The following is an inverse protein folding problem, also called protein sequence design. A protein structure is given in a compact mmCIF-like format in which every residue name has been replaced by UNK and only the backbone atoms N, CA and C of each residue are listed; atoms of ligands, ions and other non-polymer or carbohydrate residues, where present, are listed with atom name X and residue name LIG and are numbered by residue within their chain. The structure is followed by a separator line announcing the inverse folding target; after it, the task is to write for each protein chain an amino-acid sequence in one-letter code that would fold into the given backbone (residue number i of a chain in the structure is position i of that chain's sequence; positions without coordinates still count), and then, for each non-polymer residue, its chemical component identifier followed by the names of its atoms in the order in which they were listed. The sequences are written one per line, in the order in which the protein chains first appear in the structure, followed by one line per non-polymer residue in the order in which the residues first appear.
data_IF_065473222814
#
_entry.id   IF_065473222814
#
_cell.length_a   1.000
_cell.length_b   1.000
_cell.length_c   1.000
_cell.angle_alpha   90.00
_cell.angle_beta   90.00
_cell.angle_gamma   90.00
#
_symmetry.space_group_name_H-M   'P 1'
#
loop_
_entity.id
_entity.type
_entity.pdbx_description
1 polymer ?
#
# COMPACT_ATOMS: atom_id res chain seq x y z
N UNK A 1 -77.92 -20.11 27.83
CA UNK A 1 -78.96 -19.98 28.53
C UNK A 1 -77.71 -18.64 29.48
N UNK A 2 -78.84 -17.17 29.97
CA UNK A 2 -79.77 -16.37 28.89
C UNK A 2 -79.46 -15.74 28.22
N UNK A 3 -79.85 -14.86 27.07
CA UNK A 3 -81.00 -13.83 27.07
C UNK A 3 -81.11 -12.94 28.18
N UNK A 4 -81.65 -11.85 27.90
CA UNK A 4 -82.17 -10.83 26.82
C UNK A 4 -82.45 -9.12 27.25
N UNK A 5 -82.77 -8.66 26.62
CA UNK A 5 -83.47 -7.88 24.99
C UNK A 5 -83.27 -6.39 25.08
N UNK A 6 -82.37 -5.57 24.25
CA UNK A 6 -83.07 -4.34 22.98
C UNK A 6 -82.75 -3.19 24.37
N UNK A 7 -82.29 -2.01 23.28
CA UNK A 7 -83.56 -0.89 22.60
C UNK A 7 -82.76 -0.28 21.70
N UNK A 8 -83.38 -0.24 20.70
CA UNK A 8 -83.15 0.84 19.68
C UNK A 8 -83.26 2.28 19.41
N UNK A 9 -83.20 3.64 19.77
CA UNK A 9 -83.74 4.55 19.49
C UNK A 9 -83.84 5.64 18.09
N UNK A 10 -84.75 5.84 17.42
CA UNK A 10 -84.62 6.60 15.82
C UNK A 10 -84.54 8.17 15.75
N UNK A 11 -83.87 8.06 14.77
CA UNK A 11 -84.35 9.55 14.03
C UNK A 11 -84.42 10.91 14.77
N UNK A 12 -83.84 11.56 14.23
CA UNK A 12 -84.24 12.94 13.81
C UNK A 12 -83.37 13.61 12.31
N UNK A 13 -84.43 13.77 11.56
CA UNK A 13 -83.45 14.80 10.40
C UNK A 13 -83.48 16.07 10.39
N UNK A 14 -82.85 16.96 9.87
CA UNK A 14 -83.35 18.19 9.55
C UNK A 14 -82.43 19.07 8.65
N UNK A 15 -83.12 18.87 6.81
CA UNK A 15 -81.78 19.56 5.97
C UNK A 15 -81.71 21.07 5.59
N UNK A 16 -80.24 20.68 5.35
CA UNK A 16 -79.59 22.45 4.41
C UNK A 16 -79.54 21.69 3.07
N UNK A 17 -80.04 22.57 1.99
CA UNK A 17 -80.17 21.73 0.95
C UNK A 17 -79.21 23.48 -0.66
N UNK A 18 -78.73 23.39 -1.44
CA UNK A 18 -78.14 24.31 -1.85
C UNK A 18 -77.09 25.64 -1.61
N UNK A 19 -76.32 25.80 -2.03
CA UNK A 19 -76.03 26.62 -3.33
C UNK A 19 -74.41 26.46 -3.70
N UNK A 20 -74.01 25.80 -4.71
CA UNK A 20 -72.73 25.90 -4.89
C UNK A 20 -72.56 24.45 -6.03
N UNK A 21 -71.99 24.38 -7.07
CA UNK A 21 -71.45 23.31 -8.19
C UNK A 21 -69.99 23.19 -8.19
N UNK A 22 -69.37 22.22 -8.19
CA UNK A 22 -68.35 21.53 -8.76
C UNK A 22 -68.21 20.31 -9.54
N UNK A 23 -68.27 19.35 -10.69
CA UNK A 23 -68.30 18.14 -10.34
C UNK A 23 -66.73 17.70 -10.34
N UNK A 24 -66.61 16.86 -9.38
CA UNK A 24 -65.56 15.94 -9.15
C UNK A 24 -65.38 14.76 -9.64
N UNK A 25 -65.07 14.60 -11.02
CA UNK A 25 -64.95 13.17 -11.54
C UNK A 25 -63.01 13.55 -11.25
N UNK A 26 -63.02 12.88 -10.09
CA UNK A 26 -61.53 11.91 -9.55
C UNK A 26 -60.99 10.63 -9.99
N UNK A 27 -60.86 10.99 -10.86
CA UNK A 27 -59.74 9.78 -11.95
C UNK A 27 -59.18 9.20 -10.77
N UNK A 28 -59.12 7.95 -10.46
CA UNK A 28 -57.87 7.11 -10.15
C UNK A 28 -56.73 7.12 -11.09
N UNK A 29 -56.18 8.06 -11.08
CA UNK A 29 -54.64 7.43 -12.40
C UNK A 29 -53.87 6.57 -11.33
N UNK A 30 -54.69 5.12 -11.39
CA UNK A 30 -53.52 4.21 -11.11
C UNK A 30 -51.58 4.25 -11.73
N UNK A 31 -51.10 4.98 -11.26
CA UNK A 31 -49.77 5.17 -11.48
C UNK A 31 -49.41 3.46 -11.39
N UNK A 32 -48.82 3.13 -12.10
CA UNK A 32 -48.64 1.76 -12.24
C UNK A 32 -46.49 1.92 -12.53
N UNK A 33 -46.01 2.39 -11.47
CA UNK A 33 -44.93 2.04 -11.22
C UNK A 33 -44.24 1.21 -11.44
N UNK A 34 -44.39 0.21 -12.63
CA UNK A 34 -43.35 -1.19 -12.47
C UNK A 34 -42.38 -0.83 -11.92
N UNK A 35 -41.99 -0.93 -10.87
CA UNK A 35 -41.04 -1.77 -10.07
C UNK A 35 -40.08 -2.43 -10.84
N UNK A 36 -38.47 -2.04 -10.55
CA UNK A 36 -37.42 -1.94 -11.09
C UNK A 36 -37.53 -3.67 -11.69
N UNK A 37 -37.24 -4.63 -12.30
CA UNK A 37 -37.37 -6.07 -12.24
C UNK A 37 -35.83 -6.25 -12.67
N UNK A 38 -35.75 -7.30 -11.86
CA UNK A 38 -33.76 -7.74 -12.23
C UNK A 38 -34.26 -8.49 -13.61
N UNK A 39 -33.36 -8.43 -14.39
CA UNK A 39 -33.29 -9.15 -15.77
C UNK A 39 -31.82 -10.60 -15.91
N UNK A 40 -32.12 -11.02 -16.43
CA UNK A 40 -30.92 -11.94 -17.18
C UNK A 40 -30.00 -11.01 -17.83
N UNK A 41 -28.55 -10.41 -17.68
CA UNK A 41 -27.55 -10.00 -18.11
C UNK A 41 -27.20 -10.57 -19.68
N UNK A 42 -27.06 -9.47 -20.36
CA UNK A 42 -26.56 -10.15 -21.77
C UNK A 42 -24.71 -9.60 -22.07
N UNK A 43 -24.01 -9.44 -20.42
CA UNK A 43 -22.72 -9.80 -20.95
C UNK A 43 -22.38 -11.23 -20.97
N UNK A 44 -20.98 -11.35 -21.35
CA UNK A 44 -20.51 -12.65 -21.02
C UNK A 44 -20.79 -13.25 -19.45
N UNK A 45 -20.77 -14.56 -19.65
CA UNK A 45 -21.58 -15.60 -18.54
C UNK A 45 -22.71 -15.12 -17.80
N UNK A 46 -23.79 -14.79 -18.37
CA UNK A 46 -24.74 -13.74 -18.17
C UNK A 46 -24.97 -13.73 -16.50
N UNK A 47 -26.11 -13.85 -15.71
CA UNK A 47 -25.92 -13.59 -14.54
C UNK A 47 -27.44 -12.63 -14.36
N UNK A 48 -27.83 -12.19 -12.85
CA UNK A 48 -28.17 -11.07 -12.74
C UNK A 48 -28.00 -9.44 -12.54
N UNK A 49 -29.00 -9.27 -14.06
CA UNK A 49 -28.84 -7.43 -14.16
C UNK A 49 -29.45 -6.82 -13.23
N UNK A 50 -28.96 -5.99 -12.73
CA UNK A 50 -29.72 -4.84 -11.55
C UNK A 50 -30.28 -3.43 -12.94
N UNK A 51 -31.59 -2.67 -12.76
CA UNK A 51 -31.95 -1.98 -13.15
C UNK A 51 -30.96 -0.66 -13.24
N UNK A 52 -30.96 0.27 -14.46
CA UNK A 52 -29.77 0.98 -14.59
C UNK A 52 -30.21 2.17 -13.68
N UNK A 53 -28.75 2.72 -13.30
CA UNK A 53 -28.79 3.61 -11.73
C UNK A 53 -29.31 3.12 -10.60
N UNK A 54 -29.97 2.13 -10.41
CA UNK A 54 -30.54 1.85 -8.76
C UNK A 54 -29.50 1.33 -8.16
N UNK A 55 -29.91 1.67 -6.82
CA UNK A 55 -28.89 1.14 -5.46
C UNK A 55 -28.98 -0.33 -5.22
N UNK A 56 -28.00 -1.13 -4.90
CA UNK A 56 -27.88 -2.02 -4.03
C UNK A 56 -27.87 -1.68 -2.29
N UNK A 57 -28.94 -1.99 -1.76
CA UNK A 57 -28.68 -1.70 -0.42
C UNK A 57 -28.95 -3.57 0.50
N UNK A 58 -27.76 -3.40 1.51
CA UNK A 58 -27.67 -4.44 2.15
C UNK A 58 -27.12 -4.08 3.79
N UNK A 59 -27.57 -4.78 4.49
CA UNK A 59 -27.52 -4.36 6.14
C UNK A 59 -27.27 -5.48 6.95
N UNK A 60 -26.68 -5.80 8.32
CA UNK A 60 -26.93 -6.46 9.32
C UNK A 60 -26.98 -6.08 10.50
N UNK A 61 -27.56 -6.66 11.54
CA UNK A 61 -27.12 -6.15 12.97
C UNK A 61 -26.48 -7.78 13.20
N UNK A 62 -26.28 -8.36 13.16
CA UNK A 62 -25.76 -9.43 13.31
C UNK A 62 -24.16 -9.52 13.85
N UNK A 63 -23.17 -10.11 14.39
CA UNK A 63 -22.33 -9.86 14.98
C UNK A 63 -21.37 -11.13 15.03
N UNK A 64 -20.29 -10.95 14.27
CA UNK A 64 -19.04 -12.14 13.81
C UNK A 64 -18.84 -12.77 15.52
N UNK A 65 -19.21 -13.97 15.62
CA UNK A 65 -18.69 -14.81 16.63
C UNK A 65 -18.14 -15.93 16.24
N UNK A 66 -17.26 -16.31 16.49
CA UNK A 66 -16.41 -17.48 16.24
C UNK A 66 -16.94 -19.08 16.36
N UNK A 67 -17.85 -19.13 17.45
CA UNK A 67 -18.12 -20.54 16.80
C UNK A 67 -19.82 -20.46 16.29
N UNK A 68 -20.38 -19.79 16.01
CA UNK A 68 -21.55 -19.25 15.30
C UNK A 68 -21.40 -19.20 13.57
N UNK A 69 -19.50 -18.42 13.29
CA UNK A 69 -19.27 -18.32 12.11
C UNK A 69 -19.83 -17.27 11.51
N UNK A 70 -19.23 -16.86 9.98
CA UNK A 70 -19.50 -15.43 9.40
C UNK A 70 -21.25 -15.37 9.22
N UNK A 71 -21.81 -15.24 10.27
CA UNK A 71 -23.09 -15.11 9.93
C UNK A 71 -23.69 -13.56 10.14
N UNK A 72 -22.88 -12.86 9.43
CA UNK A 72 -22.78 -10.95 9.79
C UNK A 72 -22.18 -10.41 7.76
N UNK A 73 -22.09 -12.06 7.70
CA UNK A 73 -21.50 -11.75 6.15
C UNK A 73 -22.58 -11.15 4.81
N UNK A 74 -23.11 -10.44 4.08
CA UNK A 74 -23.84 -9.65 3.53
C UNK A 74 -23.44 -10.07 1.94
N UNK A 75 -22.08 -10.15 1.49
CA UNK A 75 -21.65 -10.50 0.07
C UNK A 75 -20.80 -11.75 0.63
N UNK A 76 -21.06 -13.14 0.23
CA UNK A 76 -19.82 -14.56 0.10
C UNK A 76 -19.76 -14.45 -0.97
N UNK A 77 -18.33 -14.55 -1.35
CA UNK A 77 -18.00 -14.97 -2.79
C UNK A 77 -17.12 -16.57 -2.58
N UNK A 78 -17.45 -17.84 -3.03
CA UNK A 78 -17.96 -18.79 -2.51
C UNK A 78 -16.49 -19.74 -3.77
N UNK A 79 -15.67 -20.77 -3.38
CA UNK A 79 -15.10 -21.75 -4.21
C UNK A 79 -16.06 -22.92 -3.84
N UNK A 80 -16.78 -23.73 -4.70
CA UNK A 80 -17.30 -24.62 -5.20
C UNK A 80 -16.97 -25.66 -5.88
N UNK A 81 -15.52 -25.54 -6.50
CA UNK A 81 -15.19 -26.97 -7.02
C UNK A 81 -13.72 -25.99 -7.20
N UNK A 82 -12.56 -27.14 -7.12
CA UNK A 82 -11.52 -26.98 -7.52
C UNK A 82 -10.21 -26.42 -8.79
N UNK A 83 -9.69 -25.04 -8.55
CA UNK A 83 -9.27 -24.28 -9.04
C UNK A 83 -10.52 -22.80 -9.20
N UNK A 84 -11.28 -23.05 -8.82
CA UNK A 84 -12.68 -22.03 -8.90
C UNK A 84 -11.88 -20.20 -8.42
N UNK A 85 -12.48 -19.58 -9.34
CA UNK A 85 -11.92 -18.35 -8.59
C UNK A 85 -12.79 -17.12 -8.83
N UNK A 86 -13.43 -17.00 -7.51
CA UNK A 86 -14.69 -15.86 -7.16
C UNK A 86 -13.53 -14.57 -7.27
N UNK A 87 -14.84 -13.31 -8.13
CA UNK A 87 -14.32 -12.07 -8.93
C UNK A 87 -14.95 -10.94 -8.56
N UNK A 88 -14.56 -9.95 -8.36
CA UNK A 88 -15.41 -8.70 -8.59
C UNK A 88 -14.82 -8.18 -9.83
N UNK A 89 -15.56 -8.20 -10.76
CA UNK A 89 -15.11 -7.70 -12.12
C UNK A 89 -15.34 -6.04 -12.50
N UNK A 90 -14.61 -5.32 -13.19
CA UNK A 90 -15.35 -4.15 -14.10
C UNK A 90 -14.41 -4.31 -15.16
N UNK A 91 -16.10 -4.32 -16.83
CA UNK A 91 -15.85 -4.48 -17.83
C UNK A 91 -16.19 -2.96 -18.65
N UNK A 92 -15.39 -2.99 -19.94
CA UNK A 92 -15.54 -2.09 -20.60
C UNK A 92 -17.47 -1.83 -21.11
N UNK A 93 -17.47 -0.85 -22.35
CA UNK A 93 -18.71 -0.62 -22.52
C UNK A 93 -19.16 -1.67 -23.90
N UNK A 94 -18.32 -2.93 -23.91
CA UNK A 94 -18.25 -4.25 -24.89
C UNK A 94 -18.40 -5.34 -23.68
N UNK A 95 -18.37 -5.18 -22.79
CA UNK A 95 -18.23 -6.36 -21.66
C UNK A 95 -16.70 -6.97 -21.62
N UNK A 96 -15.87 -6.17 -21.84
CA UNK A 96 -14.28 -6.91 -21.25
C UNK A 96 -13.54 -6.36 -20.29
N UNK A 97 -12.96 -7.17 -19.76
CA UNK A 97 -12.95 -6.66 -18.14
C UNK A 97 -11.47 -5.78 -18.15
N UNK A 98 -11.34 -4.87 -17.71
CA UNK A 98 -10.13 -3.97 -17.40
C UNK A 98 -9.89 -4.02 -16.07
N UNK A 99 -10.56 -4.24 -14.81
CA UNK A 99 -9.77 -4.53 -13.75
C UNK A 99 -11.09 -5.43 -12.67
N UNK A 100 -10.51 -5.90 -11.54
CA UNK A 100 -10.67 -6.86 -11.14
C UNK A 100 -10.18 -6.91 -9.43
N UNK A 101 -10.95 -7.20 -8.90
CA UNK A 101 -10.53 -7.80 -7.43
C UNK A 101 -10.92 -9.04 -7.47
N UNK A 102 -9.67 -10.39 -7.43
CA UNK A 102 -10.03 -11.67 -7.41
C UNK A 102 -9.37 -12.66 -6.25
N UNK A 103 -9.91 -13.81 -5.65
CA UNK A 103 -9.31 -14.12 -4.70
C UNK A 103 -9.17 -15.76 -5.30
N UNK A 104 -7.88 -16.13 -4.84
CA UNK A 104 -7.83 -17.93 -5.78
C UNK A 104 -6.66 -18.67 -4.86
N UNK A 105 -6.30 -19.52 -4.72
CA UNK A 105 -5.61 -20.94 -4.29
C UNK A 105 -4.26 -21.11 -5.27
N UNK A 106 -5.07 -21.75 -6.48
CA UNK A 106 -4.37 -22.05 -7.46
C UNK A 106 -4.18 -21.64 -9.05
N UNK A 107 -3.28 -21.82 -9.94
CA UNK A 107 -3.35 -21.26 -11.11
C UNK A 107 -4.09 -22.22 -11.80
N UNK A 108 -4.61 -21.57 -13.14
CA UNK A 108 -4.96 -21.99 -13.92
C UNK A 108 -4.33 -22.88 -14.85
N UNK A 109 -2.87 -23.29 -14.82
CA UNK A 109 -2.20 -24.21 -15.26
C UNK A 109 -2.43 -25.01 -14.17
N UNK A 110 -2.51 -26.47 -14.33
CA UNK A 110 -2.44 -28.09 -13.39
C UNK A 110 -0.93 -28.07 -12.96
N UNK A 111 0.42 -27.35 -13.91
CA UNK A 111 1.28 -27.73 -13.97
C UNK A 111 1.88 -26.60 -13.21
N UNK A 112 1.66 -25.59 -13.19
CA UNK A 112 2.30 -24.18 -12.19
C UNK A 112 1.76 -24.58 -10.86
N UNK A 113 2.69 -24.11 -9.66
CA UNK A 113 2.75 -23.87 -8.59
C UNK A 113 1.31 -23.49 -7.59
N UNK A 114 0.65 -23.74 -6.97
CA UNK A 114 -0.11 -23.46 -6.04
C UNK A 114 0.16 -21.59 -5.53
N UNK A 115 -0.63 -20.89 -5.81
CA UNK A 115 -0.20 -19.60 -5.17
C UNK A 115 -1.16 -18.95 -4.48
N UNK A 116 -1.51 -18.59 -3.54
CA UNK A 116 -2.66 -18.60 -2.41
C UNK A 116 -2.70 -16.77 -2.62
N UNK A 117 -3.29 -16.11 -2.64
CA UNK A 117 -3.82 -14.41 -2.53
C UNK A 117 -4.79 -14.33 -2.83
N UNK A 118 -5.46 -13.22 -2.54
CA UNK A 118 -6.60 -12.04 -3.12
C UNK A 118 -5.53 -10.88 -3.35
N UNK A 119 -5.84 -10.61 -5.01
CA UNK A 119 -5.40 -9.68 -5.87
C UNK A 119 -6.61 -8.21 -6.10
N UNK A 120 -5.85 -7.43 -6.37
CA UNK A 120 -5.89 -6.31 -7.31
C UNK A 120 -5.56 -6.44 -8.88
N UNK A 121 -5.99 -6.65 -9.52
CA UNK A 121 -5.80 -6.79 -10.93
C UNK A 121 -6.31 -5.59 -11.70
N UNK A 122 -5.66 -5.19 -13.26
CA UNK A 122 -5.06 -4.41 -14.48
C UNK A 122 -5.19 -5.38 -15.34
N UNK A 123 -5.97 -4.44 -16.74
CA UNK A 123 -5.64 -5.00 -17.81
C UNK A 123 -4.10 -4.29 -18.06
N UNK A 124 -3.39 -5.22 -18.97
CA UNK A 124 -1.81 -4.80 -19.77
C UNK A 124 -2.26 -3.67 -21.00
N UNK A 125 -1.63 -3.00 -20.96
CA UNK A 125 -1.83 -1.83 -21.59
C UNK A 125 -2.11 -2.49 -23.27
N UNK A 126 -2.64 -1.54 -24.18
CA UNK A 126 -3.35 -2.39 -25.39
C UNK A 126 -2.48 -1.74 -26.45
N UNK A 127 -1.05 -1.80 -26.30
CA UNK A 127 0.09 -1.93 -27.28
C UNK A 127 0.88 -2.75 -26.47
N UNK A 128 0.61 -3.60 -25.23
CA UNK A 128 1.82 -4.04 -24.37
C UNK A 128 1.45 -5.91 -25.20
N UNK A 129 2.40 -6.51 -24.90
CA UNK A 129 2.39 -7.98 -25.22
C UNK A 129 1.26 -8.51 -24.80
N UNK A 130 1.14 -8.75 -23.49
CA UNK A 130 -0.14 -9.24 -23.21
C UNK A 130 -1.61 -8.69 -23.16
N UNK A 131 -1.83 -7.79 -24.20
CA UNK A 131 -2.49 -7.10 -24.56
C UNK A 131 -4.26 -7.37 -23.76
N UNK A 132 -4.91 -6.35 -23.31
CA UNK A 132 -5.89 -6.36 -22.63
C UNK A 132 -6.28 -7.63 -21.69
N UNK A 133 -5.40 -8.44 -21.50
CA UNK A 133 -5.41 -9.38 -20.30
C UNK A 133 -5.20 -8.54 -18.77
N UNK A 134 -6.01 -8.98 -18.15
CA UNK A 134 -5.99 -8.85 -16.49
C UNK A 134 -4.58 -9.16 -16.15
N UNK A 135 -3.97 -8.81 -15.16
CA UNK A 135 -2.77 -9.49 -14.34
C UNK A 135 -2.92 -8.09 -12.94
N UNK A 136 -2.03 -9.03 -12.12
CA UNK A 136 -1.92 -9.03 -10.86
C UNK A 136 -0.97 -7.37 -10.59
N UNK A 137 -1.83 -6.58 -9.92
CA UNK A 137 -0.85 -5.16 -9.87
C UNK A 137 -0.04 -5.25 -8.50
N UNK A 138 -0.94 -5.63 -7.06
CA UNK A 138 -0.74 -5.72 -5.81
C UNK A 138 -1.71 -7.17 -5.19
N UNK A 139 -1.11 -7.71 -4.52
CA UNK A 139 -1.84 -9.19 -3.93
C UNK A 139 -1.28 -8.85 -2.32
N UNK A 140 -2.12 -10.04 -1.84
CA UNK A 140 -1.66 -10.28 -0.40
C UNK A 140 -2.13 -11.53 0.10
N UNK A 141 -1.11 -12.35 -0.18
CA UNK A 141 -0.96 -13.91 0.61
C UNK A 141 -1.70 -13.93 2.13
N UNK A 142 -2.51 -15.29 1.91
CA UNK A 142 -3.00 -15.34 2.94
C UNK A 142 -2.26 -16.96 3.50
N UNK A 143 -2.63 -17.74 4.43
CA UNK A 143 -2.21 -18.40 5.00
C UNK A 143 -0.84 -18.21 6.02
N UNK A 144 -0.35 -17.54 5.82
CA UNK A 144 0.90 -17.02 6.28
C UNK A 144 0.65 -16.18 7.70
N UNK A 145 1.69 -16.20 8.46
CA UNK A 145 1.91 -15.88 9.80
C UNK A 145 1.91 -14.14 9.52
N UNK A 146 2.48 -13.61 8.36
CA UNK A 146 3.18 -12.48 7.89
C UNK A 146 1.93 -12.37 7.17
N UNK A 147 1.12 -11.21 7.33
CA UNK A 147 0.79 -10.43 5.91
C UNK A 147 1.39 -9.49 5.40
N UNK A 148 2.08 -10.64 3.39
CA UNK A 148 3.00 -9.61 2.76
C UNK A 148 2.01 -8.70 1.81
N UNK A 149 2.81 -7.27 1.55
CA UNK A 149 1.87 -7.11 0.58
C UNK A 149 2.93 -6.76 -0.88
N UNK A 150 2.50 -7.42 -2.03
CA UNK A 150 3.38 -7.33 -3.49
C UNK A 150 2.69 -6.61 -4.13
N UNK A 151 3.35 -6.27 -5.22
CA UNK A 151 3.46 -5.86 -5.89
C UNK A 151 4.20 -5.76 -7.61
N UNK A 152 3.55 -6.50 -8.65
CA UNK A 152 4.04 -6.71 -9.66
C UNK A 152 4.03 -6.23 -10.73
N UNK A 153 5.30 -5.82 -11.48
CA UNK A 153 5.57 -4.79 -12.64
C UNK A 153 4.53 -3.31 -12.23
N UNK A 154 4.81 -3.11 -11.01
CA UNK A 154 4.12 -1.24 -10.69
C UNK A 154 4.97 -0.81 -9.60
N UNK A 155 4.96 0.38 -9.89
CA UNK A 155 5.46 1.76 -8.95
C UNK A 155 4.50 1.88 -7.74
N UNK A 156 5.13 2.30 -6.93
CA UNK A 156 4.94 2.35 -5.65
C UNK A 156 5.59 4.44 -5.50
N UNK A 157 4.15 5.20 -5.47
CA UNK A 157 3.92 6.48 -5.29
C UNK A 157 3.68 7.21 -4.49
N UNK A 158 4.13 8.17 -3.35
CA UNK A 158 3.68 8.93 -2.67
C UNK A 158 3.16 10.14 -2.85
N UNK A 159 1.86 10.95 -3.00
CA UNK A 159 1.76 11.85 -3.11
C UNK A 159 1.33 12.87 -2.25
N UNK A 160 1.85 14.51 -1.75
CA UNK A 160 1.56 14.92 -1.24
C UNK A 160 1.46 14.76 0.42
N UNK A 161 2.62 13.36 0.80
CA UNK A 161 2.12 12.90 2.19
C UNK A 161 3.95 12.25 2.40
N UNK A 162 3.82 11.33 3.21
CA UNK A 162 5.21 10.76 3.55
C UNK A 162 5.17 9.13 3.50
N UNK A 163 5.73 8.46 3.32
CA UNK A 163 6.32 7.48 3.23
C UNK A 163 6.76 7.14 5.44
N UNK A 164 5.72 6.26 5.72
CA UNK A 164 6.62 6.30 7.43
C UNK A 164 6.61 4.81 7.08
N UNK A 165 8.14 3.84 8.25
CA UNK A 165 8.12 2.73 8.55
C UNK A 165 8.33 3.45 10.29
N UNK A 166 7.08 2.34 11.13
CA UNK A 166 6.91 2.72 12.44
C UNK A 166 6.85 1.08 13.55
N UNK A 167 7.74 1.02 14.20
CA UNK A 167 7.42 -0.38 15.05
C UNK A 167 8.10 -0.40 15.91
N UNK A 168 7.88 -1.31 17.41
CA UNK A 168 8.94 -0.87 18.31
C UNK A 168 10.07 -1.50 18.61
N UNK A 169 10.11 -2.41 17.73
CA UNK A 169 11.76 -3.30 17.09
C UNK A 169 12.60 -2.28 16.04
N UNK A 170 13.34 -3.12 15.12
CA UNK A 170 13.68 -2.34 14.15
C UNK A 170 13.03 -1.66 12.83
N UNK A 171 12.96 -0.16 12.25
CA UNK A 171 12.49 0.32 11.13
C UNK A 171 13.45 -0.01 9.92
N UNK A 172 13.10 -1.21 9.51
CA UNK A 172 14.13 -1.21 8.37
C UNK A 172 12.98 -0.39 6.63
N UNK A 173 14.17 -0.21 5.46
CA UNK A 173 13.49 -0.42 4.10
C UNK A 173 14.89 -1.05 3.45
N UNK A 174 14.65 -2.22 3.17
CA UNK A 174 15.60 -3.52 2.57
C UNK A 174 15.48 -3.54 1.02
N UNK A 175 16.96 -3.73 1.02
CA UNK A 175 16.93 -4.16 -0.77
C UNK A 175 17.37 -4.93 -0.92
N UNK A 176 16.53 -6.35 -1.50
CA UNK A 176 16.67 -8.18 -1.27
C UNK A 176 17.03 -8.51 -2.84
N UNK A 177 17.65 -9.56 -2.66
CA UNK A 177 17.48 -10.76 -3.93
C UNK A 177 16.18 -11.50 -3.96
N UNK A 178 15.44 -11.65 -4.79
CA UNK A 178 13.94 -12.46 -4.44
C UNK A 178 14.97 -13.91 -5.77
N UNK A 179 14.03 -15.61 -4.74
CA UNK A 179 14.51 -16.29 -5.07
C UNK A 179 13.45 -17.17 -5.74
N UNK A 180 13.48 -18.42 -5.74
CA UNK A 180 12.23 -19.29 -5.80
C UNK A 180 11.20 -18.97 -5.08
N UNK A 181 9.40 -19.02 -5.55
CA UNK A 181 8.74 -19.09 -4.93
C UNK A 181 8.50 -17.70 -3.55
N UNK A 182 9.08 -17.22 -4.28
CA UNK A 182 8.98 -15.24 -4.10
C UNK A 182 9.82 -15.38 -2.47
N UNK A 183 10.73 -16.22 -2.11
CA UNK A 183 11.63 -16.15 -0.94
C UNK A 183 12.88 -14.84 -1.48
N UNK A 184 12.52 -14.07 -0.02
CA UNK A 184 13.81 -12.93 -0.24
C UNK A 184 14.84 -12.93 0.31
N UNK A 185 16.03 -12.96 0.12
CA UNK A 185 17.34 -12.98 0.83
C UNK A 185 17.95 -11.19 0.54
N UNK A 186 18.06 -10.51 2.32
CA UNK A 186 18.19 -9.29 1.99
C UNK A 186 20.46 -9.10 1.67
N UNK A 187 20.03 -7.68 1.25
CA UNK A 187 21.40 -7.30 0.53
C UNK A 187 21.82 -6.15 1.57
N UNK A 188 21.10 -5.62 1.53
CA UNK A 188 21.51 -3.57 2.37
C UNK A 188 19.98 -4.16 2.91
N UNK A 189 19.96 -3.14 4.32
CA UNK A 189 18.71 -2.38 5.07
C UNK A 189 19.27 -0.94 5.16
N UNK A 190 18.14 0.39 4.88
CA UNK A 190 18.18 1.67 5.22
C UNK A 190 17.61 1.35 6.93
N UNK A 191 17.99 1.08 7.91
CA UNK A 191 17.71 1.12 9.26
C UNK A 191 17.67 2.32 10.40
N UNK A 192 16.56 2.30 10.92
CA UNK A 192 16.61 3.01 12.20
C UNK A 192 16.93 2.18 13.34
N UNK A 193 17.60 2.22 14.26
CA UNK A 193 17.78 0.70 15.11
C UNK A 193 16.75 0.22 16.78
N UNK A 194 16.64 -0.35 16.64
CA UNK A 194 15.49 -0.49 18.33
C UNK A 194 15.84 0.38 19.40
N UNK A 195 17.05 1.24 19.30
CA UNK A 195 17.34 2.08 20.79
C UNK A 195 17.20 2.90 20.91
N UNK A 196 15.32 2.77 21.46
CA UNK A 196 14.74 4.11 21.20
C UNK A 196 15.15 4.95 23.13
N UNK A 197 15.13 6.34 22.86
CA UNK A 197 15.25 6.93 24.04
C UNK A 197 15.03 8.09 23.94
N UNK A 198 14.71 8.62 25.03
CA UNK A 198 14.27 10.22 25.84
C UNK A 198 15.27 11.12 24.87
N UNK A 199 15.19 12.39 25.46
CA UNK A 199 15.98 13.54 24.98
C UNK A 199 17.04 13.64 23.57
N UNK A 200 16.48 13.27 22.76
CA UNK A 200 16.89 13.20 21.46
C UNK A 200 18.12 11.87 21.14
N UNK A 201 18.39 11.00 22.02
CA UNK A 201 18.97 10.02 22.37
C UNK A 201 18.82 8.29 21.93
N UNK A 202 17.69 8.35 21.08
CA UNK A 202 17.22 7.39 20.70
C UNK A 202 17.66 6.91 20.08
N UNK A 203 16.69 6.40 18.77
CA UNK A 203 17.36 5.42 18.06
C UNK A 203 18.43 5.93 16.55
N UNK A 204 19.36 5.10 16.45
CA UNK A 204 20.23 6.02 15.44
C UNK A 204 19.49 5.37 14.07
N UNK A 205 20.20 6.05 12.94
CA UNK A 205 20.60 5.67 11.81
C UNK A 205 21.45 4.69 11.31
N UNK A 206 21.52 3.74 10.47
CA UNK A 206 22.57 2.44 9.86
C UNK A 206 22.08 2.17 8.61
N UNK A 207 23.50 2.16 7.51
CA UNK A 207 23.47 1.50 6.03
C UNK A 207 24.26 0.18 6.25
N UNK A 208 22.95 -0.85 6.56
CA UNK A 208 23.67 -2.25 6.88
C UNK A 208 23.77 -3.33 5.57
N UNK A 209 24.95 -3.82 5.96
CA UNK A 209 25.66 -4.91 4.87
C UNK A 209 24.93 -6.35 5.50
N UNK A 210 24.40 -7.20 4.49
CA UNK A 210 24.22 -8.52 4.49
C UNK A 210 24.89 -9.59 3.71
N UNK A 211 25.41 -10.65 4.18
CA UNK A 211 25.81 -12.14 3.82
C UNK A 211 24.85 -12.61 2.91
N UNK A 212 25.68 -13.62 2.15
CA UNK A 212 24.87 -14.13 0.91
C UNK A 212 23.62 -15.12 1.68
N UNK A 213 23.56 -15.21 3.05
CA UNK A 213 22.43 -15.74 3.91
C UNK A 213 21.36 -15.37 3.95
N UNK A 214 21.76 -13.86 4.23
CA UNK A 214 20.78 -13.17 5.07
C UNK A 214 20.96 -12.91 6.46
N UNK A 215 22.27 -12.87 6.82
CA UNK A 215 22.86 -12.57 7.88
C UNK A 215 23.57 -11.25 8.20
N UNK A 216 23.17 -10.57 9.07
CA UNK A 216 23.60 -8.64 9.19
C UNK A 216 25.04 -8.69 9.36
N UNK A 217 26.04 -8.20 8.50
CA UNK A 217 27.80 -7.84 8.63
C UNK A 217 28.06 -7.06 9.45
N UNK A 218 27.58 -5.51 9.41
CA UNK A 218 27.79 -4.68 9.99
C UNK A 218 27.18 -3.30 9.75
N UNK A 219 27.36 -2.24 10.44
CA UNK A 219 26.73 -1.12 9.78
C UNK A 219 27.97 -0.06 8.87
N UNK A 220 27.87 -0.06 7.62
CA UNK A 220 29.12 0.41 6.43
C UNK A 220 29.02 1.54 7.01
N UNK A 221 27.76 2.14 7.17
CA UNK A 221 27.87 3.80 7.92
C UNK A 221 26.81 3.88 8.72
N UNK A 222 27.27 4.78 9.95
CA UNK A 222 26.21 4.91 11.07
C UNK A 222 25.89 6.32 11.66
N UNK A 223 24.77 7.22 11.55
CA UNK A 223 24.75 8.13 12.13
C UNK A 223 24.02 8.46 13.22
N UNK A 224 24.94 9.01 14.45
CA UNK A 224 24.02 8.45 15.68
C UNK A 224 23.17 9.71 15.71
N UNK A 225 22.12 9.45 15.99
CA UNK A 225 20.90 10.31 16.61
C UNK A 225 20.87 11.52 17.83
N UNK A 226 21.89 11.45 18.69
CA UNK A 226 21.97 11.92 19.78
C UNK A 226 22.61 13.08 19.14
N UNK A 227 23.73 12.89 18.40
CA UNK A 227 25.40 13.89 18.53
C UNK A 227 25.02 14.18 16.83
N UNK A 228 24.97 13.35 15.52
CA UNK A 228 25.22 13.73 14.54
C UNK A 228 26.43 13.13 14.01
N UNK A 229 26.88 12.59 14.38
CA UNK A 229 28.39 11.58 14.62
C UNK A 229 28.19 10.60 13.36
N UNK A 230 29.28 11.04 12.47
CA UNK A 230 28.84 9.69 11.26
C UNK A 230 30.44 8.77 11.02
N UNK A 231 29.92 7.38 11.37
CA UNK A 231 30.85 6.73 11.00
C UNK A 231 30.79 6.16 10.33
N UNK A 232 32.02 5.47 9.74
CA UNK A 232 32.38 4.79 8.32
C UNK A 232 32.96 3.47 8.87
N UNK A 233 32.38 2.24 8.60
CA UNK A 233 32.67 1.15 9.38
C UNK A 233 33.10 1.02 11.38
N UNK A 234 32.09 1.55 11.88
CA UNK A 234 32.16 1.93 12.86
C UNK A 234 30.69 2.02 13.51
N UNK A 235 30.27 1.54 14.62
CA UNK A 235 29.05 1.80 14.96
C UNK A 235 28.90 2.44 16.32
N UNK A 236 30.10 3.13 16.42
CA UNK A 236 30.39 4.10 17.50
C UNK A 236 31.08 5.21 17.36
N UNK A 237 30.90 5.96 16.56
CA UNK A 237 31.78 7.29 15.98
C UNK A 237 31.81 8.51 17.14
N UNK A 238 33.19 8.40 17.49
CA UNK A 238 33.82 9.23 18.59
C UNK A 238 33.95 10.61 18.42
N UNK A 239 33.74 11.00 17.17
CA UNK A 239 33.57 12.32 16.42
C UNK A 239 32.70 12.80 15.06
N UNK A 240 33.03 13.79 14.80
CA UNK A 240 31.53 14.17 13.41
C UNK A 240 31.59 13.53 12.32
N UNK A 241 33.19 12.94 12.20
CA UNK A 241 33.32 11.72 10.85
C UNK A 241 34.21 10.91 11.42
N UNK A 242 33.91 10.05 11.53
CA UNK A 242 35.48 8.88 12.26
C UNK A 242 34.92 7.55 11.37
N UNK A 243 36.10 6.60 10.87
CA UNK A 243 36.73 6.14 10.03
C UNK A 243 37.58 5.06 10.05
N UNK A 244 36.92 4.00 10.51
CA UNK A 244 37.55 2.74 11.36
C UNK A 244 37.85 2.01 9.89
N UNK A 245 39.10 2.37 9.07
CA UNK A 245 39.64 1.84 8.26
C UNK A 245 41.45 2.41 8.21
N UNK A 246 42.13 1.41 7.34
CA UNK A 246 43.97 2.32 7.85
C UNK A 246 44.02 3.35 6.55
N UNK A 247 43.27 3.57 5.77
CA UNK A 247 43.36 4.63 5.02
C UNK A 247 42.42 5.46 4.53
N UNK A 248 42.45 7.05 3.97
CA UNK A 248 41.43 7.31 3.33
C UNK A 248 41.97 8.36 1.86
N UNK A 249 41.22 7.39 1.04
CA UNK A 249 41.64 7.81 -0.54
C UNK A 249 41.04 9.02 -1.33
N UNK A 250 41.32 9.79 -1.22
CA UNK A 250 41.29 11.38 -2.12
C UNK A 250 41.28 10.81 -3.51
N UNK A 251 40.80 10.81 -4.52
CA UNK A 251 41.22 10.46 -6.09
C UNK A 251 41.75 11.12 -6.87
N UNK A 252 41.06 12.09 -6.92
CA UNK A 252 41.88 13.81 -7.94
C UNK A 252 42.55 14.24 -6.88
N UNK A 253 43.59 14.39 -7.69
CA UNK A 253 45.27 15.32 -6.98
C UNK A 253 44.59 16.88 -7.58
N UNK A 254 45.37 17.76 -6.46
CA UNK A 254 44.79 19.09 -7.06
C UNK A 254 46.46 19.76 -6.18
N UNK A 255 47.32 20.11 -6.87
CA UNK A 255 48.20 21.55 -6.86
C UNK A 255 47.79 22.83 -6.98
N UNK A 256 47.21 23.82 -6.13
CA UNK A 256 47.15 24.36 -5.65
C UNK A 256 47.89 25.54 -6.24
N UNK A 257 47.66 26.22 -7.19
CA UNK A 257 48.44 27.19 -8.90
C UNK A 257 49.11 28.49 -7.81
N UNK A 258 49.19 28.75 -6.44
CA UNK A 258 49.82 29.95 -5.84
C UNK A 258 49.23 29.38 -4.23
N UNK A 259 50.44 30.02 -3.56
CA UNK A 259 49.84 30.20 -2.01
C UNK A 259 48.41 30.75 -2.18
N UNK A 260 47.93 31.78 -2.87
CA UNK A 260 46.81 32.56 -2.76
C UNK A 260 45.80 32.29 -3.49
N UNK A 261 46.18 30.96 -4.00
CA UNK A 261 44.76 30.04 -5.21
C UNK A 261 43.26 30.02 -4.24
N UNK A 262 42.06 30.26 -4.99
CA UNK A 262 41.10 29.76 -4.38
C UNK A 262 40.98 28.59 -3.68
N UNK A 263 40.15 28.53 -2.53
CA UNK A 263 40.34 27.45 -1.37
C UNK A 263 39.39 27.74 -0.31
N UNK A 264 38.88 27.08 0.49
CA UNK A 264 38.27 27.38 1.80
C UNK A 264 38.75 26.73 3.28
N UNK A 265 38.49 27.47 3.98
CA UNK A 265 39.59 27.06 5.29
C UNK A 265 38.99 25.25 5.98
N UNK A 266 40.46 24.69 5.88
CA UNK A 266 40.16 23.08 6.32
C UNK A 266 40.02 22.52 4.71
N UNK A 267 39.81 22.90 3.44
CA UNK A 267 40.52 22.33 2.11
C UNK A 267 41.87 21.39 2.26
N UNK A 268 41.97 20.14 2.05
CA UNK A 268 43.05 19.23 2.00
C UNK A 268 43.42 19.12 0.66
N UNK A 269 44.28 18.62 0.13
CA UNK A 269 44.31 18.31 -1.39
C UNK A 269 46.00 18.03 -1.31
N UNK A 270 46.13 17.38 -2.13
CA UNK A 270 48.20 16.46 -2.61
C UNK A 270 48.02 16.40 -4.13
N UNK A 271 49.15 16.63 -4.71
CA UNK A 271 49.51 16.12 -5.48
C UNK A 271 50.71 14.88 -5.75
N UNK A 272 51.70 14.47 -6.50
CA UNK A 272 52.88 14.04 -6.84
C UNK A 272 54.22 14.39 -5.58
N UNK A 273 54.58 15.53 -5.04
CA UNK A 273 55.13 16.13 -4.16
C UNK A 273 54.92 16.80 -2.81
N UNK A 274 53.84 16.93 -3.07
CA UNK A 274 53.06 17.84 -1.90
C UNK A 274 51.79 17.24 -1.15
N UNK A 275 51.51 17.28 0.36
CA UNK A 275 50.01 17.70 0.54
C UNK A 275 49.86 18.86 1.14
N UNK A 276 48.87 19.21 0.68
CA UNK A 276 48.57 21.06 0.81
C UNK A 276 47.13 21.19 2.10
N UNK A 277 47.05 22.35 2.31
CA UNK A 277 46.07 22.09 3.26
C UNK A 277 46.27 23.71 3.33
N UNK A 278 44.50 24.04 3.19
CA UNK A 278 44.35 25.74 3.33
C UNK A 278 44.38 26.15 4.32
N UNK A 279 44.64 27.41 5.23
CA UNK A 279 44.67 27.24 6.94
C UNK A 279 43.74 28.33 7.02
N UNK A 280 42.91 29.30 5.80
CA UNK A 280 42.29 30.57 6.01
C UNK A 280 41.85 30.66 4.23
N UNK A 281 40.78 31.32 4.16
CA UNK A 281 40.09 31.99 3.23
C UNK A 281 41.30 32.33 1.94
N UNK A 282 41.65 31.14 0.96
CA UNK A 282 42.41 31.69 -0.19
C UNK A 282 43.77 31.36 0.08
N UNK A 283 44.45 30.52 1.54
CA UNK A 283 45.69 31.08 2.20
C UNK A 283 46.03 29.28 2.05
N UNK A 284 46.64 29.08 0.79
CA UNK A 284 47.82 27.58 1.24
C UNK A 284 48.73 27.27 2.03
N UNK A 285 48.86 26.42 2.72
CA UNK A 285 50.19 26.00 3.13
C UNK A 285 50.44 24.55 2.42
N UNK A 286 51.48 23.92 2.60
CA UNK A 286 51.87 22.85 2.10
C UNK A 286 52.93 21.71 3.17
N UNK A 287 53.51 20.18 2.77
CA UNK A 287 54.27 19.87 3.15
C UNK A 287 54.83 19.33 2.49
N UNK A 288 56.22 18.75 1.86
CA UNK A 288 56.61 17.78 1.01
C UNK A 288 56.65 16.43 1.33
N UNK A 289 56.61 15.88 0.27
CA UNK A 289 56.00 13.85 1.06
C UNK A 289 57.45 13.71 0.08
N UNK A 290 58.21 12.23 0.50
CA UNK A 290 59.26 11.62 0.61
C UNK A 290 58.54 10.26 0.99
N UNK A 291 59.39 9.40 -0.51
CA UNK A 291 59.41 7.78 -0.22
C UNK A 291 60.46 7.58 0.65
N UNK A 292 59.88 6.78 1.64
CA UNK A 292 60.47 5.86 2.80
C UNK A 292 61.17 4.33 2.15
#
# INVERSE_FOLDING_TARGET
MKLVKIVSLTALGASLAFVGGCQLFSVAESSSSSAPSFKESSLPGGGMAFPHNERIHLSTDQKWVASEGHLSDLIRLQWTADRAKPAISWADEKGNDKTAIVSHDKANNPEQHDHKHISIETTMSPTGENKDQLFTRLEIPYDADVAEIRTHSSNFNVMDGILRVAAEGNRDIQFAKTGKDNATTPLWSLRTNSGEKGGNSGADFNIIRYDDKGEAVDSAVTVSRSEGNVGIGTATPESKLDVNGDSLRIRESKTPASANAPGNQGDIAWDENYMYICVAKDTWKRTELKSW
#
